data_IF_890335533445
#
_entry.id   IF_890335533445
#
_cell.length_a   1.000
_cell.length_b   1.000
_cell.length_c   1.000
_cell.angle_alpha   90.00
_cell.angle_beta   90.00
_cell.angle_gamma   90.00
#
_symmetry.space_group_name_H-M   'P 1'
#
loop_
_entity.id
_entity.type
_entity.pdbx_description
1 polymer ?
#
# COMPACT_ATOMS: atom_id res chain seq x y z
N UNK A 1 8.89 42.46 2.86
CA UNK A 1 8.67 42.01 1.74
C UNK A 1 9.44 40.37 0.69
N UNK A 2 8.97 39.49 1.47
CA UNK A 2 8.04 38.79 1.37
C UNK A 2 7.89 38.51 -0.21
N UNK A 3 8.17 36.90 -0.67
CA UNK A 3 7.88 35.74 -0.77
C UNK A 3 8.49 34.76 -0.74
N UNK A 4 8.17 33.61 0.19
CA UNK A 4 7.37 32.55 0.31
C UNK A 4 7.37 31.95 -0.80
N UNK A 5 7.44 30.40 -1.17
CA UNK A 5 7.62 29.27 -0.39
C UNK A 5 7.12 28.27 -1.09
N UNK A 6 7.33 27.11 -1.33
CA UNK A 6 6.41 26.05 -1.82
C UNK A 6 8.13 24.92 -2.14
N UNK A 7 8.31 23.82 -1.49
CA UNK A 7 8.95 22.84 -1.54
C UNK A 7 8.09 22.17 -1.46
N UNK A 8 8.03 21.39 -2.69
CA UNK A 8 7.02 20.26 -2.95
C UNK A 8 8.09 18.90 -2.96
N UNK A 9 7.89 18.02 -1.91
CA UNK A 9 8.58 16.96 -1.18
C UNK A 9 8.14 15.91 -1.19
N UNK A 10 8.25 15.18 -2.28
CA UNK A 10 7.18 13.69 -2.11
C UNK A 10 8.04 12.58 -0.24
N UNK A 11 7.00 12.26 -0.12
CA UNK A 11 7.80 11.41 1.23
C UNK A 11 6.90 10.41 1.26
N UNK A 12 6.98 9.14 1.41
CA UNK A 12 6.08 8.84 1.97
C UNK A 12 6.50 8.65 3.16
N UNK A 13 5.93 9.58 4.24
CA UNK A 13 6.41 9.45 5.64
C UNK A 13 5.35 8.96 6.35
N UNK A 14 5.99 8.12 7.38
CA UNK A 14 5.05 7.49 8.53
C UNK A 14 4.12 6.73 8.11
N UNK A 15 4.48 5.65 6.88
CA UNK A 15 3.33 5.08 6.17
C UNK A 15 2.41 5.71 5.49
N UNK A 16 2.41 6.88 5.12
CA UNK A 16 1.79 7.67 3.87
C UNK A 16 2.15 6.73 2.47
N UNK A 17 0.84 6.95 1.67
CA UNK A 17 1.53 6.96 0.32
C UNK A 17 0.12 7.87 -0.53
N UNK A 18 0.67 8.46 -1.18
CA UNK A 18 -0.05 9.57 -1.91
C UNK A 18 -0.04 9.06 -3.56
N UNK A 19 -1.15 9.19 -3.96
CA UNK A 19 -1.77 8.69 -5.28
C UNK A 19 -2.64 9.85 -6.05
N UNK A 20 -1.55 10.06 -7.51
CA UNK A 20 -2.56 10.97 -8.33
C UNK A 20 -3.40 10.32 -9.21
N UNK A 21 -4.18 11.54 -10.26
CA UNK A 21 -5.28 11.62 -10.73
C UNK A 21 -4.94 12.37 -11.62
N UNK A 22 -3.98 11.67 -12.67
CA UNK A 22 -3.75 12.85 -13.89
C UNK A 22 -3.97 11.76 -15.16
N UNK A 23 -4.97 12.18 -15.69
CA UNK A 23 -5.84 11.62 -16.73
C UNK A 23 -4.87 12.02 -18.31
N UNK A 24 -4.16 13.14 -18.14
CA UNK A 24 -2.89 13.58 -18.79
C UNK A 24 -1.60 13.31 -19.09
N UNK A 25 -1.74 11.67 -20.02
CA UNK A 25 -0.62 11.10 -20.22
C UNK A 25 0.03 9.80 -19.69
N UNK A 26 0.24 9.29 -19.89
CA UNK A 26 1.41 8.06 -19.13
C UNK A 26 2.94 8.97 -18.85
N UNK A 27 2.83 9.63 -17.88
CA UNK A 27 4.14 10.86 -17.77
C UNK A 27 4.45 9.72 -16.78
N UNK A 28 6.40 9.55 -17.18
CA UNK A 28 7.13 9.54 -16.64
C UNK A 28 6.85 9.52 -15.22
N UNK A 29 6.54 8.98 -13.91
CA UNK A 29 5.65 8.66 -12.38
C UNK A 29 6.93 10.02 -12.02
N UNK A 30 6.56 11.19 -11.73
CA UNK A 30 7.08 12.12 -11.19
C UNK A 30 7.74 11.91 -9.28
N UNK A 31 8.53 12.29 -9.32
CA UNK A 31 9.01 11.81 -7.71
C UNK A 31 8.13 11.66 -6.45
N UNK A 32 6.62 12.47 -6.87
CA UNK A 32 5.63 12.77 -6.17
C UNK A 32 4.38 12.27 -6.33
N UNK A 33 3.77 11.89 -7.52
CA UNK A 33 2.18 11.68 -8.03
C UNK A 33 2.89 9.92 -8.64
N UNK A 34 2.08 9.15 -8.59
CA UNK A 34 2.15 7.69 -8.88
C UNK A 34 0.25 7.55 -9.28
N UNK A 35 -0.25 7.39 -10.73
CA UNK A 35 -1.24 6.50 -10.98
C UNK A 35 -1.44 5.27 -10.99
N UNK A 36 -2.56 4.64 -10.53
CA UNK A 36 -2.59 3.40 -10.05
C UNK A 36 -3.37 2.72 -10.46
N UNK A 37 -3.32 1.64 -10.91
CA UNK A 37 -4.76 0.28 -11.67
C UNK A 37 -5.06 0.15 -10.62
N UNK A 38 -6.38 -0.08 -10.32
CA UNK A 38 -7.56 -0.70 -9.22
C UNK A 38 -7.42 -2.20 -10.16
N UNK A 39 -7.43 -3.83 -9.76
CA UNK A 39 -7.20 -4.75 -10.51
C UNK A 39 -7.52 -5.51 -9.25
N UNK A 40 -8.46 -6.06 -9.27
CA UNK A 40 -8.97 -7.14 -8.43
C UNK A 40 -8.42 -8.70 -8.73
N UNK A 41 -8.03 -8.66 -10.33
CA UNK A 41 -7.14 -10.05 -10.89
C UNK A 41 -5.47 -10.20 -10.32
N UNK A 42 -5.27 -8.95 -9.27
CA UNK A 42 -3.57 -8.98 -9.02
C UNK A 42 -3.93 -9.30 -7.74
N UNK A 43 -3.26 -10.35 -7.27
CA UNK A 43 -3.03 -10.75 -6.03
C UNK A 43 -2.58 -9.59 -5.07
N UNK A 44 -1.17 -9.56 -4.75
CA UNK A 44 -0.60 -8.07 -4.19
C UNK A 44 -0.79 -6.97 -5.02
N UNK A 45 -0.23 -5.84 -3.82
CA UNK A 45 0.10 -4.59 -4.37
C UNK A 45 1.52 -4.24 -5.15
N UNK A 46 1.12 -4.00 -6.24
CA UNK A 46 2.25 -3.13 -7.34
C UNK A 46 2.74 -2.25 -6.55
N UNK A 47 4.05 -1.80 -6.38
CA UNK A 47 4.32 -0.34 -6.33
C UNK A 47 5.64 -0.11 -7.24
N UNK A 48 5.71 0.95 -7.91
CA UNK A 48 7.14 1.71 -8.43
C UNK A 48 8.36 1.64 -7.44
N UNK A 49 9.13 0.95 -7.80
CA UNK A 49 10.29 0.26 -6.81
C UNK A 49 10.89 1.29 -5.93
N UNK A 50 11.19 2.64 -6.05
CA UNK A 50 11.18 3.55 -5.70
C UNK A 50 10.02 4.12 -4.39
N UNK A 51 9.41 3.91 -4.44
CA UNK A 51 7.82 3.43 -3.48
C UNK A 51 7.94 2.98 -2.86
N UNK A 52 8.26 1.37 -3.02
CA UNK A 52 7.97 -0.20 -2.82
C UNK A 52 9.24 0.34 -1.63
N UNK A 53 10.29 0.55 -1.86
CA UNK A 53 11.60 0.03 -1.08
C UNK A 53 11.63 1.18 0.12
N UNK A 54 11.09 2.26 0.13
CA UNK A 54 10.74 3.46 1.14
C UNK A 54 9.29 3.02 1.85
N UNK A 55 8.43 2.74 1.71
CA UNK A 55 7.10 1.79 2.60
C UNK A 55 7.98 0.86 3.20
N UNK A 56 9.16 0.15 2.52
CA UNK A 56 9.55 -1.45 3.22
C UNK A 56 10.99 -0.55 4.24
N UNK A 57 11.29 -0.02 3.76
CA UNK A 57 12.28 1.05 4.93
C UNK A 57 10.98 1.21 6.35
N UNK A 58 10.55 1.98 6.19
CA UNK A 58 9.52 2.29 7.26
C UNK A 58 8.78 0.94 7.89
N UNK A 59 8.51 -0.51 7.22
CA UNK A 59 7.96 -0.86 8.07
C UNK A 59 8.71 -1.75 8.84
N UNK A 60 10.18 -1.88 8.25
CA UNK A 60 11.11 -2.40 8.85
C UNK A 60 11.47 -1.48 10.12
N UNK A 61 11.48 -0.23 10.14
CA UNK A 61 11.47 0.18 11.19
C UNK A 61 10.65 0.38 12.84
N UNK A 62 9.51 0.01 12.37
CA UNK A 62 8.26 0.46 12.78
C UNK A 62 8.15 -1.65 13.18
N UNK A 63 9.00 -2.01 12.87
CA UNK A 63 8.88 -3.93 13.30
C UNK A 63 10.17 -4.25 14.18
N UNK A 64 10.26 -4.30 15.30
CA UNK A 64 11.34 -4.79 16.21
C UNK A 64 12.07 -6.18 16.03
N UNK A 65 11.59 -6.63 14.54
CA UNK A 65 12.10 -8.45 14.42
C UNK A 65 12.70 -7.92 12.93
N UNK A 66 13.57 -9.61 12.96
CA UNK A 66 14.42 -9.55 12.15
C UNK A 66 13.64 -10.13 10.70
N UNK A 67 13.46 -9.70 9.77
CA UNK A 67 13.00 -10.45 8.53
C UNK A 67 13.42 -11.77 7.96
N UNK A 68 12.52 -12.40 8.07
CA UNK A 68 12.97 -14.06 7.41
C UNK A 68 13.71 -13.76 6.32
N UNK A 69 15.20 -14.43 6.31
CA UNK A 69 16.15 -14.80 5.19
C UNK A 69 16.35 -16.28 4.83
N UNK A 70 15.99 -16.90 3.77
CA UNK A 70 15.95 -15.86 2.30
C UNK A 70 13.86 -16.07 2.46
N UNK A 71 13.95 -14.72 2.00
CA UNK A 71 12.38 -14.35 2.06
C UNK A 71 11.63 -15.52 1.13
N UNK A 72 10.53 -15.74 1.24
CA UNK A 72 9.51 -17.20 0.93
C UNK A 72 9.50 -16.83 -0.75
N UNK A 73 10.02 -18.47 -1.00
CA UNK A 73 9.17 -19.04 -2.49
C UNK A 73 8.22 -18.29 -3.07
N UNK A 74 7.14 -17.58 -2.46
CA UNK A 74 6.40 -16.60 -3.23
C UNK A 74 6.56 -15.48 -3.63
N UNK A 75 7.71 -14.57 -3.96
CA UNK A 75 7.94 -13.50 -4.36
C UNK A 75 7.53 -12.34 -3.54
N UNK A 76 7.13 -12.88 -2.18
CA UNK A 76 7.34 -11.34 -1.17
C UNK A 76 8.84 -10.96 -0.61
N UNK A 77 8.63 -10.06 -0.51
CA UNK A 77 10.64 -9.33 -0.33
C UNK A 77 10.58 -9.03 0.95
N UNK A 78 9.39 -9.18 1.68
CA UNK A 78 9.32 -8.96 3.37
C UNK A 78 8.19 -9.92 4.19
N UNK A 79 9.44 -10.53 4.92
CA UNK A 79 8.68 -11.69 5.63
C UNK A 79 8.70 -11.66 7.26
N UNK A 80 8.18 -12.37 8.13
CA UNK A 80 8.40 -12.03 9.80
C UNK A 80 7.87 -13.04 10.13
N UNK A 81 8.47 -13.83 11.24
CA UNK A 81 7.49 -15.17 11.94
C UNK A 81 6.25 -14.81 13.09
N UNK A 82 5.24 -14.90 12.87
CA UNK A 82 4.15 -14.79 13.31
C UNK A 82 3.97 -15.29 15.19
N UNK A 83 4.65 -15.85 15.26
CA UNK A 83 5.09 -16.23 17.05
C UNK A 83 5.94 -15.08 17.67
N UNK A 84 6.72 -14.42 16.88
CA UNK A 84 7.42 -13.17 17.14
C UNK A 84 5.87 -11.85 17.45
N UNK A 85 5.56 -11.94 16.07
CA UNK A 85 4.41 -11.03 15.80
C UNK A 85 3.14 -10.95 17.31
N UNK A 86 3.11 -12.05 17.65
CA UNK A 86 1.65 -11.89 18.51
C UNK A 86 2.16 -12.29 19.87
N UNK A 87 3.72 -12.56 20.38
CA UNK A 87 4.47 -12.51 21.63
C UNK A 87 4.55 -11.39 22.24
N UNK A 88 4.43 -9.70 20.91
CA UNK A 88 4.43 -8.29 21.64
C UNK A 88 3.25 -7.66 20.75
N UNK A 89 2.05 -7.19 21.57
CA UNK A 89 1.18 -6.57 21.13
C UNK A 89 1.39 -5.46 19.97
N UNK A 90 2.73 -5.79 19.03
CA UNK A 90 2.59 -4.82 18.26
C UNK A 90 1.57 -4.69 16.71
N UNK A 91 0.93 -3.75 17.04
CA UNK A 91 0.09 -3.15 15.96
C UNK A 91 1.03 -3.04 14.69
N UNK A 92 0.63 -3.48 13.42
CA UNK A 92 1.64 -3.26 12.03
C UNK A 92 1.11 -1.80 12.05
N UNK A 93 1.80 -1.15 11.17
CA UNK A 93 1.83 0.30 11.31
C UNK A 93 0.23 0.12 9.81
N UNK A 94 -0.36 1.44 10.13
CA UNK A 94 -1.56 1.73 9.27
C UNK A 94 -0.54 2.01 8.14
N UNK A 95 -1.42 1.78 7.16
CA UNK A 95 -1.17 2.25 5.89
C UNK A 95 -2.21 3.21 5.51
N UNK A 96 -1.95 4.76 4.62
CA UNK A 96 -2.95 5.19 4.08
C UNK A 96 -2.34 4.77 2.99
N UNK A 97 -3.26 5.06 2.26
CA UNK A 97 -3.76 5.66 0.51
C UNK A 97 -4.65 7.17 0.15
N UNK A 98 -3.78 8.46 0.27
CA UNK A 98 -4.67 9.29 0.03
C UNK A 98 -4.33 9.96 -1.93
N UNK A 99 -6.35 9.50 -2.02
CA UNK A 99 -6.00 10.26 -3.42
C UNK A 99 -6.65 11.49 -3.43
N UNK A 100 -6.27 11.78 -4.69
CA UNK A 100 -7.25 13.06 -5.13
C UNK A 100 -8.61 13.22 -4.74
N UNK A 101 -8.54 14.53 -4.29
CA UNK A 101 -10.30 14.97 -3.65
C UNK A 101 -10.29 14.32 -2.16
N UNK A 102 -9.36 14.53 -1.56
CA UNK A 102 -9.49 14.36 0.00
C UNK A 102 -10.07 13.14 0.07
N UNK A 103 -9.27 12.04 -0.24
CA UNK A 103 -10.03 10.77 -0.22
C UNK A 103 -8.81 9.96 0.79
N UNK A 104 -9.05 9.33 1.57
CA UNK A 104 -8.46 8.49 2.47
C UNK A 104 -8.14 7.17 2.23
N UNK A 105 -7.88 5.80 1.83
CA UNK A 105 -8.27 4.60 1.68
C UNK A 105 -7.22 3.83 2.81
N UNK A 106 -7.67 4.12 4.04
CA UNK A 106 -7.13 3.21 4.84
C UNK A 106 -6.60 1.89 5.39
N UNK A 107 -5.80 1.36 4.58
CA UNK A 107 -5.11 -0.16 5.24
C UNK A 107 -5.17 -0.65 6.53
N UNK A 108 -5.89 -1.73 6.64
CA UNK A 108 -5.63 -2.57 7.78
C UNK A 108 -4.44 -3.31 8.11
N UNK A 109 -3.99 -3.89 8.84
CA UNK A 109 -3.17 -5.27 8.62
C UNK A 109 -3.63 -6.07 7.86
N UNK A 110 -4.99 -6.24 7.63
CA UNK A 110 -5.68 -7.62 6.53
C UNK A 110 -5.37 -7.35 5.15
N UNK A 111 -4.96 -5.72 5.31
CA UNK A 111 -5.11 -5.06 3.85
C UNK A 111 -3.80 -5.26 3.42
N UNK A 112 -2.42 -5.23 4.26
CA UNK A 112 -1.31 -4.92 3.97
C UNK A 112 -0.32 -6.05 4.16
N UNK A 113 -0.67 -7.14 5.05
CA UNK A 113 0.18 -8.35 5.23
C UNK A 113 -1.06 -9.70 5.30
N UNK A 114 -0.19 -11.07 4.55
CA UNK A 114 -0.90 -11.90 3.94
C UNK A 114 0.12 -12.73 4.61
N UNK A 115 -0.95 -13.95 5.62
CA UNK A 115 -0.29 -15.20 6.09
C UNK A 115 -0.18 -16.33 4.82
N UNK A 116 1.28 -16.23 4.68
CA UNK A 116 1.78 -17.55 4.13
C UNK A 116 1.79 -18.99 4.56
N UNK A 117 2.23 -18.93 5.76
CA UNK A 117 1.84 -20.50 6.33
C UNK A 117 1.39 -19.82 7.99
N UNK A 118 0.88 -20.58 8.75
CA UNK A 118 0.41 -20.80 10.19
C UNK A 118 1.86 -19.61 10.20
N UNK A 119 2.82 -19.81 10.55
CA UNK A 119 3.67 -18.98 11.15
C UNK A 119 4.27 -18.09 10.73
N UNK A 120 4.44 -17.83 9.33
CA UNK A 120 4.99 -16.82 8.38
C UNK A 120 3.63 -15.41 7.74
N UNK A 121 3.98 -14.41 8.04
CA UNK A 121 3.28 -12.99 7.33
C UNK A 121 4.18 -12.31 6.97
N UNK A 122 3.87 -12.12 5.77
CA UNK A 122 4.65 -10.89 4.80
C UNK A 122 3.99 -9.56 4.35
N UNK A 123 4.65 -8.91 3.95
CA UNK A 123 4.30 -7.47 3.27
C UNK A 123 3.65 -7.75 2.06
N UNK A 124 2.25 -7.44 2.06
CA UNK A 124 1.57 -7.87 0.21
C UNK A 124 1.94 -6.72 -0.17
N UNK A 125 2.96 -6.85 -0.71
CA UNK A 125 3.39 -5.04 -1.45
C UNK A 125 4.55 -5.73 -2.24
N UNK A 126 4.85 -5.70 -3.18
CA UNK A 126 6.07 -6.37 -4.31
C UNK A 126 6.50 -4.82 -5.22
N UNK A 127 8.02 -4.82 -5.39
CA UNK A 127 8.59 -3.77 -6.25
C UNK A 127 7.96 -3.88 -8.13
N UNK A 128 7.85 -3.22 -8.40
CA UNK A 128 7.37 -3.49 -9.97
C UNK A 128 8.15 -2.19 -10.89
N UNK A 129 8.78 -2.72 -11.66
CA UNK A 129 9.22 -1.76 -12.97
C UNK A 129 7.82 -1.08 -14.01
N UNK A 130 7.33 -1.99 -13.95
CA UNK A 130 6.12 -1.60 -15.07
C UNK A 130 5.43 -0.70 -14.35
N UNK A 131 3.56 -0.89 -14.12
CA UNK A 131 2.65 -0.21 -13.35
C UNK A 131 2.51 -0.29 -12.09
N UNK A 132 2.10 0.59 -11.04
CA UNK A 132 1.59 0.31 -10.01
C UNK A 132 0.01 0.02 -9.98
N UNK A 133 -0.11 -1.32 -9.27
CA UNK A 133 -1.60 -1.74 -9.25
C UNK A 133 -1.76 -1.77 -7.52
N UNK A 134 -2.79 -1.05 -7.35
CA UNK A 134 -3.87 -2.04 -5.70
C UNK A 134 -4.60 -3.17 -6.08
N UNK A 135 -3.57 -4.54 -5.49
CA UNK A 135 -4.15 -5.29 -5.54
C UNK A 135 -5.29 -5.91 -4.67
N UNK A 136 -5.84 -6.96 -5.38
CA UNK A 136 -6.90 -8.14 -4.41
C UNK A 136 -6.77 -7.91 -2.93
N UNK A 137 -5.68 -8.26 -2.30
CA UNK A 137 -5.74 -8.01 -0.69
C UNK A 137 -5.81 -6.62 0.01
N UNK A 138 -5.18 -5.25 -0.82
CA UNK A 138 -5.41 -4.58 -0.32
C UNK A 138 -6.98 -3.86 -0.49
N UNK A 139 -7.31 -4.40 -1.44
CA UNK A 139 -8.80 -4.42 -1.43
C UNK A 139 -10.06 -4.78 -0.70
N UNK A 140 -9.50 -6.18 0.00
CA UNK A 140 -10.47 -6.93 0.97
C UNK A 140 -10.93 -5.92 2.45
N UNK A 141 -12.50 -6.60 2.14
CA UNK A 141 -13.05 -5.45 3.27
C UNK A 141 -13.94 -4.19 3.14
N UNK A 142 -13.69 -3.90 1.48
CA UNK A 142 -13.92 -2.73 1.29
C UNK A 142 -15.44 -3.02 0.27
N UNK A 143 -16.28 -2.24 -0.04
CA UNK A 143 -17.59 -2.18 -1.15
C UNK A 143 -16.41 -1.32 -1.99
N UNK A 144 -16.13 -1.40 -3.33
CA UNK A 144 -15.58 -0.58 -4.35
C UNK A 144 -16.44 -0.34 -4.94
N UNK A 145 -16.76 0.75 -5.43
CA UNK A 145 -18.06 1.20 -6.20
C UNK A 145 -16.97 2.49 -7.13
N UNK A 146 -17.89 1.68 -8.46
CA UNK A 146 -17.14 2.52 -9.87
C UNK A 146 -18.14 3.69 -10.03
N UNK A 147 -18.22 4.55 -9.86
CA UNK A 147 -19.14 4.88 -10.88
C UNK A 147 -18.73 5.92 -12.35
N UNK A 148 -19.01 5.28 -13.13
CA UNK A 148 -18.56 5.91 -14.27
C UNK A 148 -19.25 7.23 -15.03
N UNK A 149 -20.26 7.61 -14.70
CA UNK A 149 -21.00 8.79 -15.00
C UNK A 149 -20.19 10.09 -14.03
N UNK A 150 -19.88 9.63 -13.24
CA UNK A 150 -19.63 10.72 -12.01
C UNK A 150 -17.59 11.03 -12.32
N UNK A 151 -17.29 9.63 -12.76
CA UNK A 151 -15.81 9.17 -13.31
C UNK A 151 -15.32 8.94 -11.96
N UNK A 152 -15.96 8.48 -10.66
CA UNK A 152 -15.04 8.57 -9.05
C UNK A 152 -15.26 7.12 -8.80
N UNK A 153 -14.51 6.59 -8.27
CA UNK A 153 -14.05 5.34 -7.21
C UNK A 153 -14.18 5.42 -6.09
N UNK A 154 -15.07 4.55 -5.59
CA UNK A 154 -14.99 4.99 -3.83
C UNK A 154 -14.79 3.63 -3.14
N UNK A 155 -14.42 3.95 -1.91
CA UNK A 155 -13.86 2.30 -1.05
C UNK A 155 -14.54 3.03 0.05
N UNK A 156 -15.66 2.06 0.53
CA UNK A 156 -16.52 1.68 1.90
C UNK A 156 -16.07 0.47 2.82
N UNK A 157 -15.82 0.81 3.76
CA UNK A 157 -15.46 -0.21 4.76
C UNK A 157 -16.79 -0.98 4.81
N UNK A 158 -16.00 -2.56 4.80
CA UNK A 158 -17.33 -3.19 4.57
C UNK A 158 -17.24 -4.84 5.71
N UNK A 159 -18.11 -5.35 6.13
CA UNK A 159 -17.95 -6.71 6.83
C UNK A 159 -18.25 -7.98 5.00
N UNK A 160 -17.23 -7.86 4.57
CA UNK A 160 -17.68 -9.01 3.64
C UNK A 160 -17.90 -10.52 4.16
N UNK A 161 -18.13 -11.03 5.45
CA UNK A 161 -18.56 -11.69 5.35
C UNK A 161 -20.21 -11.84 5.93
N UNK A 162 -21.20 -10.38 5.57
CA UNK A 162 -22.25 -10.15 6.41
C UNK A 162 -23.24 -9.81 5.28
N UNK A 163 -22.25 -10.52 3.63
CA UNK A 163 -23.11 -10.28 2.35
C UNK A 163 -23.05 -11.47 1.98
#
# INVERSE_FOLDING_TARGET
MGEGGEQNKTLANNNEIFISNSVDSYNSPTDDEADIVIDSGTTYTLLHEKVYYKLEGVVRANINWNPIQPATKKGLPLCYNKTELSSNLIKLPEMIFHFNGDADVRLTETNTFFAITEDVTCLAFVPSSGVAILGNIAQTNFIVDYDLDGREVSFTRANCFEY
#
